data_IF_144971344787
#
_entry.id   IF_144971344787
#
_cell.length_a   1.000
_cell.length_b   1.000
_cell.length_c   1.000
_cell.angle_alpha   90.00
_cell.angle_beta   90.00
_cell.angle_gamma   90.00
#
_symmetry.space_group_name_H-M   'P 1'
#
loop_
_entity.id
_entity.type
_entity.pdbx_description
1 polymer ?
#
# COMPACT_ATOMS: atom_id res chain seq x y z
N UNK A 1 5.52 9.57 -23.83
CA UNK A 1 4.89 8.05 -23.67
C UNK A 1 3.58 7.72 -24.51
N UNK A 2 3.39 7.20 -25.69
CA UNK A 2 1.93 6.24 -26.06
C UNK A 2 0.95 6.61 -25.49
N UNK A 3 0.02 6.95 -25.90
CA UNK A 3 -1.77 6.18 -25.48
C UNK A 3 -1.24 4.63 -24.91
N UNK A 4 -1.27 4.16 -26.06
CA UNK A 4 -1.12 2.48 -25.68
C UNK A 4 -0.05 2.12 -24.56
N UNK A 5 1.29 2.57 -24.68
CA UNK A 5 2.21 2.06 -23.82
C UNK A 5 1.48 2.58 -22.56
N UNK A 6 0.54 3.37 -21.87
CA UNK A 6 0.16 3.60 -20.54
C UNK A 6 -0.98 2.91 -20.38
N UNK A 7 -2.11 2.67 -21.58
CA UNK A 7 -2.95 1.37 -21.40
C UNK A 7 -2.05 0.03 -20.77
N UNK A 8 -1.18 -0.35 -21.68
CA UNK A 8 -0.39 -1.92 -21.36
C UNK A 8 -0.02 -1.60 -20.07
N UNK A 9 0.88 -0.37 -19.18
CA UNK A 9 1.15 -0.55 -17.94
C UNK A 9 0.06 -0.28 -16.89
N UNK A 10 -1.00 -0.14 -17.06
CA UNK A 10 -2.29 -0.28 -16.07
C UNK A 10 -2.65 -1.82 -16.31
N UNK A 11 -3.24 -2.04 -17.88
CA UNK A 11 -3.89 -3.39 -17.95
C UNK A 11 -3.01 -4.28 -17.22
N UNK A 12 -1.93 -4.53 -17.25
CA UNK A 12 -1.10 -5.04 -16.46
C UNK A 12 -1.21 -5.35 -15.18
N UNK A 13 -1.11 -4.40 -14.88
CA UNK A 13 -1.02 -4.29 -12.97
C UNK A 13 0.38 -3.99 -12.50
N UNK A 14 1.31 -3.65 -13.53
CA UNK A 14 2.77 -3.32 -13.45
C UNK A 14 2.71 -1.69 -12.85
N UNK A 15 1.84 -0.77 -13.32
CA UNK A 15 1.26 0.11 -12.48
C UNK A 15 1.77 -0.27 -10.32
N UNK A 16 0.80 -0.89 -10.25
CA UNK A 16 0.50 -1.11 -8.69
C UNK A 16 2.09 -1.39 -8.33
N UNK A 17 2.65 -2.66 -9.60
CA UNK A 17 4.08 -3.14 -8.74
C UNK A 17 5.16 -1.75 -8.62
N UNK A 18 5.22 -0.87 -9.85
CA UNK A 18 5.97 0.19 -9.48
C UNK A 18 5.70 0.93 -7.97
N UNK A 19 4.77 1.32 -7.17
CA UNK A 19 4.36 1.88 -6.44
C UNK A 19 4.78 1.13 -4.99
N UNK A 20 4.23 -0.29 -5.41
CA UNK A 20 4.93 -1.48 -4.24
C UNK A 20 6.57 -1.45 -3.96
N UNK A 21 6.86 -1.06 -5.20
CA UNK A 21 8.46 -1.09 -4.80
C UNK A 21 8.96 0.35 -3.82
N UNK A 22 8.39 1.11 -4.31
CA UNK A 22 8.62 2.81 -3.46
C UNK A 22 8.03 2.80 -2.46
N UNK A 23 6.78 1.91 -1.94
CA UNK A 23 7.09 1.97 -0.63
C UNK A 23 7.39 0.41 0.19
N UNK A 24 8.48 -0.09 -0.61
CA UNK A 24 9.13 -0.79 0.16
C UNK A 24 10.61 -0.24 0.65
N UNK A 25 11.30 0.32 -0.75
CA UNK A 25 12.47 1.30 -0.30
C UNK A 25 11.95 2.10 0.65
N UNK A 26 10.74 2.89 0.68
CA UNK A 26 10.87 4.16 1.51
C UNK A 26 10.75 3.57 2.88
N UNK A 27 9.57 2.03 3.23
CA UNK A 27 9.92 1.41 4.54
C UNK A 27 11.30 0.78 4.87
N UNK A 28 12.01 0.72 3.87
CA UNK A 28 13.55 0.24 4.08
C UNK A 28 14.29 1.55 4.70
N UNK A 29 14.11 2.81 4.28
CA UNK A 29 14.60 3.80 4.50
C UNK A 29 14.37 3.95 6.16
N UNK A 30 12.80 3.78 6.23
CA UNK A 30 12.77 4.20 7.43
C UNK A 30 12.93 3.47 8.68
N UNK A 31 12.87 2.30 8.13
CA UNK A 31 13.72 1.07 9.61
C UNK A 31 15.26 1.26 9.53
N UNK A 32 16.20 2.24 8.17
CA UNK A 32 17.46 2.05 8.89
C UNK A 32 17.86 3.86 9.57
N UNK A 33 16.42 4.56 9.48
CA UNK A 33 16.53 5.67 10.26
C UNK A 33 15.74 5.50 11.95
N UNK A 34 15.63 3.70 12.36
CA UNK A 34 15.59 3.79 13.81
C UNK A 34 14.09 3.92 13.89
N UNK A 35 13.38 4.28 12.98
CA UNK A 35 11.82 3.74 12.87
C UNK A 35 11.09 2.62 13.47
N UNK A 36 10.64 2.91 14.96
CA UNK A 36 9.63 1.84 15.29
C UNK A 36 8.98 0.51 14.41
N UNK A 37 8.86 -0.45 13.90
CA UNK A 37 8.20 -1.38 13.30
C UNK A 37 7.01 -1.29 13.13
N UNK A 38 6.30 -0.79 14.24
CA UNK A 38 4.64 -0.27 14.18
C UNK A 38 4.26 0.58 13.68
N UNK A 39 5.33 1.32 13.72
CA UNK A 39 4.77 2.99 13.19
C UNK A 39 5.12 3.48 11.73
N UNK A 40 5.83 2.10 11.24
CA UNK A 40 6.27 1.97 9.42
C UNK A 40 4.89 1.07 9.57
N UNK A 41 4.62 -0.17 9.92
CA UNK A 41 3.08 -0.89 9.67
C UNK A 41 2.23 0.53 9.57
N UNK A 42 1.62 1.17 10.54
CA UNK A 42 1.03 2.08 10.53
C UNK A 42 0.90 3.33 9.68
N UNK A 43 1.84 3.63 8.91
CA UNK A 43 2.24 4.49 7.63
C UNK A 43 2.10 3.96 6.77
N UNK A 44 2.33 2.56 6.13
CA UNK A 44 2.79 1.97 5.19
C UNK A 44 1.84 1.11 4.70
N UNK A 45 1.32 0.47 5.94
CA UNK A 45 0.82 -0.76 5.67
C UNK A 45 -0.35 -0.36 5.25
N UNK A 46 -1.61 0.68 5.39
CA UNK A 46 -2.83 0.84 4.60
C UNK A 46 -2.62 1.10 3.07
N UNK A 47 -1.56 1.75 2.48
CA UNK A 47 -1.01 2.46 1.50
C UNK A 47 -0.40 0.91 0.71
N UNK A 48 -0.10 0.09 1.09
CA UNK A 48 0.36 -1.13 0.25
C UNK A 48 -0.78 -2.12 0.27
N UNK A 49 -1.70 -2.27 1.29
CA UNK A 49 -2.94 -2.60 1.30
C UNK A 49 -3.50 -2.38 0.19
N UNK A 50 -4.15 -1.08 0.00
CA UNK A 50 -4.85 -0.60 -1.04
C UNK A 50 -4.34 -0.58 -2.59
N UNK A 51 -2.78 -0.50 -2.63
CA UNK A 51 -2.50 -0.67 -3.57
C UNK A 51 -2.12 -2.23 -4.26
N UNK A 52 -2.19 -3.37 -3.31
CA UNK A 52 -2.70 -4.62 -3.77
C UNK A 52 -3.71 -5.19 -3.79
N UNK A 53 -4.73 -4.50 -3.33
CA UNK A 53 -6.09 -4.33 -3.83
C UNK A 53 -6.44 -3.94 -5.22
N UNK A 54 -5.47 -2.68 -5.26
CA UNK A 54 -5.86 -1.75 -6.77
C UNK A 54 -5.02 -3.02 -7.65
N UNK A 55 -4.12 -3.59 -7.71
CA UNK A 55 -3.58 -4.38 -8.68
C UNK A 55 -4.20 -5.72 -8.86
N UNK A 56 -4.86 -6.13 -7.75
CA UNK A 56 -6.13 -7.48 -8.11
C UNK A 56 -7.08 -7.28 -9.09
N UNK A 57 -7.39 -5.94 -8.72
CA UNK A 57 -8.63 -5.60 -8.95
C UNK A 57 -8.00 -5.69 -10.70
N UNK A 58 -7.04 -4.78 -11.32
CA UNK A 58 -6.69 -4.22 -12.36
C UNK A 58 -5.88 -5.44 -13.35
N UNK A 59 -5.76 -6.72 -12.85
CA UNK A 59 -5.25 -8.11 -13.03
C UNK A 59 -6.72 -9.12 -13.44
N UNK A 60 -8.06 -8.23 -13.12
CA UNK A 60 -9.11 -9.68 -12.70
C UNK A 60 -9.03 -10.72 -12.02
N UNK A 61 -8.40 -10.33 -11.07
CA UNK A 61 -8.48 -11.39 -9.82
C UNK A 61 -9.82 -11.50 -9.15
N UNK A 62 -9.76 -13.18 -8.42
CA UNK A 62 -11.37 -12.84 -8.54
C UNK A 62 -11.77 -11.78 -6.67
N UNK A 63 -12.70 -11.71 -6.34
CA UNK A 63 -13.46 -10.41 -5.91
C UNK A 63 -12.72 -10.97 -4.62
N UNK A 64 -12.59 -11.79 -3.96
CA UNK A 64 -11.59 -11.73 -2.74
C UNK A 64 -10.45 -11.46 -2.09
N UNK A 65 -9.78 -11.51 -3.03
CA UNK A 65 -8.07 -10.76 -3.51
C UNK A 65 -8.30 -9.42 -3.76
N UNK A 66 -9.21 -8.91 -4.10
CA UNK A 66 -9.47 -7.31 -3.51
C UNK A 66 -10.06 -6.76 -2.44
N UNK A 67 -11.13 -7.64 -1.85
CA UNK A 67 -11.59 -7.12 -0.86
C UNK A 67 -10.68 -7.29 0.36
N UNK A 68 -10.00 -8.57 0.36
CA UNK A 68 -9.43 -8.63 1.59
C UNK A 68 -8.51 -7.53 2.09
N UNK A 69 -7.21 -7.21 1.11
CA UNK A 69 -6.77 -6.24 1.68
C UNK A 69 -7.10 -4.57 2.12
N UNK A 70 -8.57 -4.56 1.11
CA UNK A 70 -9.23 -3.42 0.94
C UNK A 70 -9.33 -3.20 2.48
N UNK A 71 -9.83 -3.94 2.84
CA UNK A 71 -10.59 -4.42 4.36
C UNK A 71 -10.13 -4.66 5.53
N UNK A 72 -8.61 -5.01 5.21
CA UNK A 72 -7.43 -5.10 6.22
C UNK A 72 -7.08 -3.87 6.52
N UNK A 73 -6.90 -2.92 5.40
CA UNK A 73 -6.57 -1.47 5.03
C UNK A 73 -7.29 -0.51 6.33
N UNK A 74 -8.57 -0.42 6.29
CA UNK A 74 -9.46 -0.07 7.60
C UNK A 74 -8.75 -0.10 8.87
N UNK A 75 -9.08 -1.41 9.62
CA UNK A 75 -8.27 -1.57 10.78
C UNK A 75 -6.60 -0.94 11.14
N UNK A 76 -5.99 -1.06 9.76
CA UNK A 76 -4.30 -0.62 10.09
C UNK A 76 -4.60 1.24 10.01
N UNK A 77 -5.36 1.68 9.44
CA UNK A 77 -5.72 3.03 9.17
C UNK A 77 -6.22 3.60 10.87
N UNK A 78 -6.91 3.06 11.45
CA UNK A 78 -7.35 2.86 12.96
C UNK A 78 -6.83 3.13 13.86
N UNK A 79 -5.46 1.92 13.81
CA UNK A 79 -4.55 2.07 14.71
C UNK A 79 -3.18 3.15 14.06
N UNK A 80 -3.06 3.31 13.39
CA UNK A 80 -2.34 4.32 12.74
C UNK A 80 -2.33 5.78 13.67
N UNK A 81 -3.85 6.18 13.04
CA UNK A 81 -4.84 7.26 13.93
C UNK A 81 -4.76 7.56 15.48
N UNK A 82 -4.82 5.85 15.91
CA UNK A 82 -4.67 5.78 17.40
C UNK A 82 -3.32 6.14 18.01
N UNK A 83 -2.35 5.85 17.49
CA UNK A 83 -1.14 6.38 17.92
C UNK A 83 -0.42 7.41 18.09
N UNK A 84 -0.70 8.49 16.74
CA UNK A 84 -0.74 9.67 16.08
C UNK A 84 -1.31 10.23 17.58
N UNK A 85 -2.63 10.09 17.77
CA UNK A 85 -3.18 10.85 18.90
C UNK A 85 -2.81 10.61 20.28
N UNK A 86 -1.92 9.50 20.41
CA UNK A 86 -1.21 9.44 21.91
C UNK A 86 0.11 9.90 21.95
N UNK A 87 0.67 10.23 21.07
CA UNK A 87 2.31 11.03 20.59
C UNK A 87 1.69 12.56 21.20
N UNK A 88 0.81 13.03 20.22
CA UNK A 88 0.04 14.20 20.94
C UNK A 88 -0.46 14.89 21.90
N UNK A 89 -0.22 13.89 22.76
CA UNK A 89 -1.17 14.04 23.94
C UNK A 89 0.51 13.99 25.33
#
# INVERSE_FOLDING_TARGET
>A
MSAAMMETLFASGHAADIVLGVLAIEALILARRGWAFTAIIGLIGPAALIVLGLRAALVGAEWYWVSLPVALAFPLHLLDLRHRLRATR
#
